data_IF_122026456017
#
_entry.id   IF_122026456017
#
_cell.length_a   1.000
_cell.length_b   1.000
_cell.length_c   1.000
_cell.angle_alpha   90.00
_cell.angle_beta   90.00
_cell.angle_gamma   90.00
#
_symmetry.space_group_name_H-M   'P 1'
#
loop_
_entity.id
_entity.type
_entity.pdbx_description
1 polymer ?
#
# COMPACT_ATOMS: atom_id res chain seq x y z
N UNK A 1 8.75 3.94 -21.41
CA UNK A 1 7.79 4.46 -19.73
C UNK A 1 7.99 4.64 -18.86
N UNK A 2 7.57 5.82 -18.03
CA UNK A 2 8.05 6.22 -16.83
C UNK A 2 7.81 5.15 -15.61
N UNK A 3 8.47 5.42 -14.52
CA UNK A 3 7.86 5.11 -13.44
C UNK A 3 7.29 5.66 -12.82
N UNK A 4 5.88 5.32 -12.59
CA UNK A 4 4.47 5.28 -12.01
C UNK A 4 5.06 5.47 -9.99
N UNK A 5 4.82 6.89 -9.62
CA UNK A 5 5.00 6.85 -8.31
C UNK A 5 3.70 7.03 -7.51
N UNK A 6 3.65 6.13 -6.35
CA UNK A 6 2.55 5.90 -5.55
C UNK A 6 2.70 6.66 -4.53
N UNK A 7 1.39 7.40 -3.55
CA UNK A 7 1.16 7.73 -2.34
C UNK A 7 0.50 6.86 -1.75
N UNK A 8 1.32 6.12 -0.57
CA UNK A 8 0.87 4.81 0.28
C UNK A 8 -0.32 5.27 0.97
N UNK A 9 -1.26 4.26 1.48
CA UNK A 9 -2.33 4.76 2.52
C UNK A 9 -1.47 4.61 3.74
N UNK A 10 -1.53 4.77 5.01
CA UNK A 10 -1.02 5.24 6.39
C UNK A 10 -2.01 4.60 7.11
N UNK A 11 -1.78 3.83 7.53
CA UNK A 11 -2.65 3.21 9.08
C UNK A 11 -2.01 3.12 10.22
N UNK A 12 -2.62 3.89 10.99
CA UNK A 12 -2.68 3.95 12.79
C UNK A 12 -3.27 3.37 13.14
N UNK A 13 -2.86 1.60 13.89
CA UNK A 13 -3.25 0.94 14.69
C UNK A 13 -2.43 1.06 16.68
N UNK A 14 -2.89 0.37 16.88
CA UNK A 14 -2.55 0.78 18.29
C UNK A 14 -1.21 -0.26 18.44
N UNK A 15 0.01 -0.47 17.79
CA UNK A 15 1.27 -0.84 17.83
C UNK A 15 1.90 0.25 16.80
N UNK A 16 1.40 0.82 17.02
CA UNK A 16 2.05 2.10 15.62
C UNK A 16 3.51 2.38 16.31
N UNK A 17 4.49 2.17 15.24
CA UNK A 17 5.61 3.04 15.70
C UNK A 17 6.19 4.73 15.45
N UNK A 18 6.90 5.28 15.51
CA UNK A 18 7.06 6.36 14.44
C UNK A 18 8.16 6.55 13.35
N UNK A 19 8.68 5.36 13.25
CA UNK A 19 10.00 4.96 12.23
C UNK A 19 9.54 5.29 10.80
N UNK A 20 8.58 4.98 10.37
CA UNK A 20 7.74 5.34 9.15
C UNK A 20 7.44 6.74 8.43
N UNK A 21 7.13 7.69 9.76
CA UNK A 21 7.03 9.00 9.58
C UNK A 21 8.61 9.49 9.56
N UNK A 22 9.60 9.15 10.63
CA UNK A 22 10.81 9.61 10.64
C UNK A 22 12.04 9.20 9.61
N UNK A 23 11.71 8.24 9.04
CA UNK A 23 13.16 7.41 8.54
C UNK A 23 12.78 7.07 7.01
N UNK A 24 11.14 6.99 6.99
CA UNK A 24 10.91 6.65 4.94
C UNK A 24 10.08 7.60 4.59
N UNK A 25 9.90 8.94 5.03
CA UNK A 25 9.13 10.07 4.23
C UNK A 25 7.52 9.36 4.63
N UNK A 26 7.02 8.91 5.93
CA UNK A 26 5.58 8.89 5.53
C UNK A 26 5.21 9.82 6.88
N UNK A 27 5.71 10.97 6.45
CA UNK A 27 5.22 12.35 7.66
C UNK A 27 3.71 12.77 7.28
N UNK A 28 3.24 12.36 6.10
CA UNK A 28 2.33 13.10 5.41
C UNK A 28 0.71 12.96 6.47
N UNK A 29 0.48 11.97 7.35
CA UNK A 29 -0.27 11.55 8.24
C UNK A 29 -0.38 11.41 9.82
N UNK A 30 -0.59 10.25 9.93
CA UNK A 30 -0.52 10.25 11.80
C UNK A 30 1.32 10.72 12.20
N UNK A 31 1.17 10.74 13.42
CA UNK A 31 2.34 10.75 14.02
C UNK A 31 2.76 9.64 14.32
N UNK A 32 2.43 8.59 14.67
CA UNK A 32 2.56 7.16 14.98
C UNK A 32 2.09 5.91 13.62
N UNK A 33 2.99 5.60 12.96
CA UNK A 33 2.13 4.74 11.62
C UNK A 33 2.35 3.67 12.10
N UNK A 34 1.59 2.70 11.57
CA UNK A 34 2.09 0.96 12.21
C UNK A 34 2.14 0.45 10.65
N UNK A 35 0.98 0.61 9.36
CA UNK A 35 1.36 0.14 7.85
C UNK A 35 1.33 1.31 6.85
N UNK A 36 1.99 1.05 5.98
CA UNK A 36 2.50 2.04 5.08
C UNK A 36 1.90 1.07 3.78
N UNK A 37 0.52 0.96 3.14
CA UNK A 37 0.50 0.65 2.20
C UNK A 37 0.98 1.17 0.77
N UNK A 38 1.99 0.78 0.16
CA UNK A 38 2.97 0.70 -0.95
C UNK A 38 2.57 0.90 -2.19
N UNK A 39 1.65 -0.76 -2.82
CA UNK A 39 0.99 -1.27 -3.33
C UNK A 39 0.27 -1.83 -3.10
N UNK A 40 -1.27 -1.31 -3.33
CA UNK A 40 -2.32 -1.75 -3.25
C UNK A 40 -4.05 -1.59 -4.12
N UNK A 41 -4.23 -2.86 -3.84
CA UNK A 41 -6.17 -2.61 -5.43
C UNK A 41 -6.86 -2.50 -4.17
N UNK A 42 -6.84 -2.70 -3.12
CA UNK A 42 -7.73 -3.05 -1.86
C UNK A 42 -8.17 -1.90 -1.75
N UNK A 43 -9.66 -2.26 -1.51
CA UNK A 43 -11.17 -1.16 -1.62
C UNK A 43 -10.61 -0.18 0.14
N UNK A 44 -10.03 -1.09 0.89
CA UNK A 44 -10.10 0.08 2.28
C UNK A 44 -8.86 0.76 2.43
N UNK A 45 -7.79 0.54 1.36
CA UNK A 45 -6.85 1.38 0.89
C UNK A 45 -6.11 1.49 -0.58
N UNK A 46 -6.88 1.87 -1.48
CA UNK A 46 -6.01 1.85 -2.60
C UNK A 46 -5.33 3.08 -2.99
N UNK A 47 -3.61 2.57 -3.59
CA UNK A 47 -2.92 3.41 -3.88
C UNK A 47 -3.77 4.28 -4.80
N UNK A 48 -3.08 5.62 -4.61
CA UNK A 48 -3.24 6.89 -5.57
C UNK A 48 -1.98 7.24 -6.32
N UNK A 49 -1.91 7.97 -7.23
CA UNK A 49 -1.13 8.00 -8.24
C UNK A 49 -0.51 9.56 -8.14
N UNK A 50 1.25 9.72 -7.33
CA UNK A 50 1.80 10.95 -7.15
C UNK A 50 2.12 11.47 -8.14
N UNK A 51 2.61 11.18 -9.33
CA UNK A 51 2.94 11.29 -10.66
C UNK A 51 2.64 11.18 -11.68
N UNK A 52 2.87 12.14 -12.95
CA UNK A 52 2.64 12.27 -14.78
C UNK A 52 1.01 12.18 -14.55
N UNK A 53 0.41 11.71 -15.61
CA UNK A 53 -0.82 12.55 -16.07
C UNK A 53 -1.90 12.05 -15.89
N UNK A 54 -1.75 10.53 -14.82
CA UNK A 54 -2.81 10.19 -13.92
C UNK A 54 -2.86 10.74 -12.32
N UNK A 55 -1.96 11.42 -11.72
CA UNK A 55 -1.63 11.77 -10.58
C UNK A 55 -2.70 12.49 -10.14
N UNK A 56 -3.31 11.87 -8.90
CA UNK A 56 -4.18 12.09 -8.01
C UNK A 56 -5.68 11.31 -8.05
N UNK A 57 -5.90 10.11 -9.32
CA UNK A 57 -6.76 8.52 -9.27
C UNK A 57 -6.04 7.70 -9.08
N UNK A 58 -6.94 6.77 -8.38
CA UNK A 58 -6.93 5.39 -7.79
C UNK A 58 -5.83 4.93 -9.15
N UNK A 59 -4.58 4.13 -8.50
CA UNK A 59 -3.94 3.36 -9.69
C UNK A 59 -4.96 1.91 -10.10
N UNK A 60 -6.11 1.68 -9.45
CA UNK A 60 -7.10 0.18 -9.77
C UNK A 60 -7.84 1.15 -10.72
N UNK A 61 -8.22 2.60 -10.91
CA UNK A 61 -8.62 2.92 -12.24
C UNK A 61 -8.45 2.86 -13.30
N UNK A 62 -7.05 3.38 -13.41
CA UNK A 62 -6.33 3.65 -14.75
C UNK A 62 -5.51 2.66 -15.19
N UNK A 63 -4.81 1.62 -14.21
CA UNK A 63 -4.03 0.65 -14.39
C UNK A 63 -4.41 -0.36 -15.73
N UNK A 64 -3.83 -0.96 -16.64
CA UNK A 64 -4.29 -1.75 -17.58
C UNK A 64 -3.64 -3.38 -16.98
N UNK A 65 -4.42 -4.06 -17.48
CA UNK A 65 -3.84 -5.66 -17.17
C UNK A 65 -1.70 -5.47 -17.71
N UNK A 66 -1.67 -4.68 -18.39
CA UNK A 66 -0.02 -4.67 -19.09
C UNK A 66 0.90 -3.65 -17.86
N UNK A 67 0.18 -3.47 -17.23
CA UNK A 67 0.86 -2.05 -16.32
C UNK A 67 1.06 -2.98 -14.84
N UNK A 68 0.35 -4.21 -14.43
CA UNK A 68 0.19 -5.01 -13.37
C UNK A 68 0.62 -6.34 -13.45
N UNK A 69 0.96 -6.88 -14.79
CA UNK A 69 1.47 -8.26 -15.38
C UNK A 69 0.39 -9.29 -15.88
N UNK A 70 0.94 -9.67 -16.69
CA UNK A 70 -0.10 -10.59 -17.45
C UNK A 70 -0.66 -11.82 -16.42
N UNK A 71 -0.19 -12.05 -15.55
CA UNK A 71 -0.61 -13.28 -14.95
C UNK A 71 -1.04 -12.63 -13.69
N UNK A 72 -1.55 -11.23 -13.32
CA UNK A 72 -2.74 -11.12 -12.47
C UNK A 72 -3.73 -10.92 -13.17
N UNK A 73 -3.92 -11.91 -14.26
CA UNK A 73 -5.58 -12.03 -15.06
C UNK A 73 -6.19 -13.48 -14.35
N UNK A 74 -5.11 -14.14 -14.22
CA UNK A 74 -5.53 -15.01 -13.32
C UNK A 74 -6.25 -15.54 -12.08
N UNK A 75 -5.95 -14.41 -11.65
CA UNK A 75 -7.02 -13.60 -10.45
C UNK A 75 -8.36 -13.10 -10.60
N UNK A 76 -9.13 -13.21 -9.39
CA UNK A 76 -10.16 -12.35 -10.05
C UNK A 76 -10.10 -11.11 -9.34
N UNK A 77 -9.16 -10.85 -8.31
CA UNK A 77 -8.42 -9.49 -8.05
C UNK A 77 -6.87 -9.41 -7.87
N UNK A 78 -6.05 -8.19 -7.81
CA UNK A 78 -5.01 -7.77 -8.46
C UNK A 78 -4.33 -8.65 -6.67
N UNK A 79 -3.41 -9.54 -7.17
CA UNK A 79 -3.18 -10.83 -5.93
C UNK A 79 -1.87 -10.42 -5.09
N UNK A 80 -1.38 -8.98 -5.26
CA UNK A 80 -0.62 -8.77 -4.37
C UNK A 80 -0.80 -7.35 -3.64
N UNK A 81 -0.27 -7.24 -2.14
CA UNK A 81 -0.14 -6.32 -1.66
C UNK A 81 0.87 -5.88 -0.85
N UNK A 82 1.21 -4.83 -1.08
CA UNK A 82 3.27 -4.68 -0.51
C UNK A 82 2.49 -3.50 0.77
N UNK A 83 3.32 -4.11 1.80
CA UNK A 83 3.63 -3.22 3.01
C UNK A 83 4.45 -2.49 3.31
N UNK A 84 4.73 -1.36 4.08
CA UNK A 84 5.86 -1.54 5.09
C UNK A 84 5.78 -1.68 6.78
N UNK A 85 5.99 -1.81 7.50
CA UNK A 85 5.43 -2.50 9.38
C UNK A 85 5.92 -1.85 9.68
N UNK A 86 5.83 -0.90 10.73
CA UNK A 86 6.13 -0.58 11.98
C UNK A 86 5.84 -0.72 13.53
N UNK A 87 6.61 -1.84 13.83
CA UNK A 87 5.98 -2.14 14.92
C UNK A 87 6.50 -1.94 16.31
N UNK A 88 5.90 -0.88 16.82
CA UNK A 88 6.28 -0.56 18.40
C UNK A 88 5.61 -1.37 19.26
N UNK A 89 5.38 -2.43 19.23
CA UNK A 89 5.00 -3.44 19.85
C UNK A 89 4.75 -4.70 19.68
N UNK A 90 4.65 -5.60 20.29
CA UNK A 90 4.04 -7.37 19.78
C UNK A 90 2.83 -7.26 19.07
N UNK A 91 3.11 -8.05 17.88
CA UNK A 91 1.83 -8.53 16.72
C UNK A 91 1.22 -9.67 17.54
N UNK A 92 -0.35 -9.76 17.60
CA UNK A 92 -0.75 -10.89 17.93
C UNK A 92 -0.53 -12.12 17.27
N UNK A 93 -0.22 -13.34 17.54
CA UNK A 93 -0.06 -14.24 16.97
C UNK A 93 -1.43 -14.90 16.12
N UNK A 94 -0.85 -14.74 14.71
CA UNK A 94 -1.55 -15.20 13.73
C UNK A 94 -1.77 -16.22 13.16
N UNK A 95 -2.66 -16.94 12.20
CA UNK A 95 -3.17 -18.06 11.65
C UNK A 95 -3.43 -17.26 10.34
N UNK A 96 -3.12 -17.70 9.30
CA UNK A 96 -3.81 -17.85 7.59
C UNK A 96 -4.11 -18.67 7.43
N UNK A 97 -5.86 -18.91 7.49
CA UNK A 97 -6.45 -20.32 6.63
C UNK A 97 -5.41 -19.97 5.49
N UNK A 98 -5.99 -21.69 4.72
CA UNK A 98 -5.54 -21.47 3.07
C UNK A 98 -6.63 -20.94 2.37
N UNK A 99 -6.29 -20.38 1.30
CA UNK A 99 -7.38 -20.17 0.13
C UNK A 99 -8.86 -20.83 -0.05
#
# INVERSE_FOLDING_TARGET
MEPVKLKSELKEYIWAGEKLPKYYGKDYGPKKVAESWELSFNPSGPSVIDSGKDKGKFLKDVATTKDIGVLAEKFQFFPVLIKLIDSDSDLSVQVHPSD
#
